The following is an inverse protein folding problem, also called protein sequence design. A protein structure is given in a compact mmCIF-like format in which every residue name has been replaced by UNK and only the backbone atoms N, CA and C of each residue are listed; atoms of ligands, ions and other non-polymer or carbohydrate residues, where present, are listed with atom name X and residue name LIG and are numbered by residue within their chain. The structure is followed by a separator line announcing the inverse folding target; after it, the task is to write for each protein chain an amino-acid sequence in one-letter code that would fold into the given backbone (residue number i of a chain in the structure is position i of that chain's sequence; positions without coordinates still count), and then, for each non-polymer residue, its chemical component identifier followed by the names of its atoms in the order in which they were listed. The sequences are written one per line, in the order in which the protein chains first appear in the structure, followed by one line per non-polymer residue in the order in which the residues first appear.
data_IF_504222730879
#
_entry.id   IF_504222730879
#
_cell.length_a   1.000
_cell.length_b   1.000
_cell.length_c   1.000
_cell.angle_alpha   90.00
_cell.angle_beta   90.00
_cell.angle_gamma   90.00
#
_symmetry.space_group_name_H-M   'P 1'
#
loop_
_entity.id
_entity.type
_entity.pdbx_description
1 polymer ?
#
# COMPACT_ATOMS: atom_id res chain seq x y z
N UNK A 1 -7.53 -6.17 -21.54
CA UNK A 1 -7.51 -6.75 -20.39
C UNK A 1 -8.76 -7.10 -20.57
N UNK A 2 -9.96 -7.61 -20.27
CA UNK A 2 -11.50 -7.98 -19.80
C UNK A 2 -11.19 -6.48 -18.58
N UNK A 3 -12.68 -6.34 -19.09
CA UNK A 3 -13.10 -5.16 -17.72
C UNK A 3 -12.68 -5.40 -16.57
N UNK A 4 -13.07 -6.50 -16.22
CA UNK A 4 -13.10 -7.15 -14.86
C UNK A 4 -11.71 -7.43 -14.13
N UNK A 5 -10.56 -7.64 -15.14
CA UNK A 5 -9.32 -7.47 -14.13
C UNK A 5 -9.25 -6.42 -14.36
N UNK A 6 -9.46 -5.26 -14.75
CA UNK A 6 -8.59 -3.95 -14.74
C UNK A 6 -9.87 -3.40 -13.40
N UNK A 7 -10.76 -3.85 -13.26
CA UNK A 7 -11.62 -3.42 -12.00
C UNK A 7 -11.04 -3.85 -10.78
N UNK A 8 -10.44 -5.51 -10.89
CA UNK A 8 -10.13 -5.78 -9.54
C UNK A 8 -8.47 -5.07 -9.39
N UNK A 9 -8.06 -5.19 -10.38
CA UNK A 9 -6.69 -4.25 -10.02
C UNK A 9 -6.92 -2.81 -9.46
N UNK A 10 -7.84 -1.99 -9.91
CA UNK A 10 -8.37 -1.24 -9.63
C UNK A 10 -8.60 -0.75 -8.07
N UNK A 11 -9.49 -1.73 -7.82
CA UNK A 11 -10.25 -1.79 -6.33
C UNK A 11 -8.68 -3.18 -5.55
N UNK A 12 -8.06 -3.35 -6.35
CA UNK A 12 -7.11 -4.42 -5.26
C UNK A 12 -6.38 -3.06 -4.76
N UNK A 13 -5.78 -2.68 -5.88
CA UNK A 13 -4.98 -1.09 -5.57
C UNK A 13 -5.20 -0.25 -4.44
N UNK A 14 -6.67 -0.05 -4.40
CA UNK A 14 -7.33 0.77 -3.35
C UNK A 14 -7.53 0.36 -2.51
N UNK A 15 -7.62 -0.96 -1.76
CA UNK A 15 -7.48 -1.69 -0.67
C UNK A 15 -6.52 -2.58 0.08
N UNK A 16 -5.32 -2.03 -0.64
CA UNK A 16 -3.80 -2.78 -0.44
C UNK A 16 -4.15 -0.95 0.30
N UNK A 17 -3.43 0.06 -0.33
CA UNK A 17 -3.48 1.32 0.22
C UNK A 17 -3.79 1.29 1.06
N UNK A 18 -5.33 1.49 1.63
CA UNK A 18 -6.11 1.35 2.64
C UNK A 18 -5.74 0.56 3.96
N UNK A 19 -5.09 -0.40 3.72
CA UNK A 19 -4.78 -1.37 4.67
C UNK A 19 -2.99 -0.88 5.09
N UNK A 20 -2.49 -0.43 4.15
CA UNK A 20 -1.23 0.26 4.26
C UNK A 20 -1.57 1.48 5.68
N UNK A 21 -2.01 2.48 5.00
CA UNK A 21 -2.53 3.59 5.81
C UNK A 21 -3.23 3.43 7.63
N UNK A 22 -4.41 2.15 7.53
CA UNK A 22 -4.87 1.83 8.45
C UNK A 22 -4.06 1.00 9.25
N UNK A 23 -2.84 0.46 8.70
CA UNK A 23 -1.50 -0.02 9.47
C UNK A 23 -0.65 1.04 9.76
N UNK A 24 -0.68 2.26 9.69
CA UNK A 24 0.35 3.28 10.04
C UNK A 24 -0.57 4.09 10.95
N UNK A 25 -1.53 4.03 11.16
CA UNK A 25 -2.84 4.53 11.53
C UNK A 25 -2.60 3.98 13.52
N UNK A 26 -2.90 3.30 13.09
CA UNK A 26 -2.87 2.06 14.28
C UNK A 26 -1.50 2.35 15.16
N UNK A 27 -0.66 1.66 14.36
CA UNK A 27 0.73 2.31 15.43
C UNK A 27 0.86 3.17 15.71
N UNK A 28 0.39 4.62 15.21
CA UNK A 28 0.59 5.86 15.94
C UNK A 28 0.02 6.07 16.91
N UNK A 29 -1.24 5.45 16.95
CA UNK A 29 -2.37 5.50 18.45
C UNK A 29 -1.62 4.82 19.17
N UNK A 30 -1.08 3.43 18.98
CA UNK A 30 -0.26 2.75 20.16
C UNK A 30 0.68 3.59 20.97
N UNK A 31 0.94 3.07 22.06
CA UNK A 31 2.19 3.78 23.26
C UNK A 31 3.49 3.05 22.52
N UNK A 32 4.73 3.72 22.97
CA UNK A 32 5.92 2.79 22.85
C UNK A 32 6.26 1.63 22.48
N UNK A 33 5.72 1.07 23.92
CA UNK A 33 5.93 -0.25 24.62
C UNK A 33 4.71 -1.19 24.52
N UNK A 34 4.10 -1.18 23.97
CA UNK A 34 3.20 -1.64 23.15
C UNK A 34 3.07 -2.83 22.16
N UNK A 35 3.13 -3.93 22.46
CA UNK A 35 3.63 -5.55 21.78
C UNK A 35 2.82 -5.13 20.21
N UNK A 36 1.95 -4.79 20.07
CA UNK A 36 1.40 -4.52 18.73
C UNK A 36 1.52 -3.13 18.12
N UNK A 37 2.53 -2.43 18.51
CA UNK A 37 3.07 -1.46 17.71
C UNK A 37 4.26 -1.86 17.12
N UNK A 38 5.19 -3.05 17.28
CA UNK A 38 6.15 -3.63 16.71
C UNK A 38 5.43 -4.59 15.38
N UNK A 39 3.98 -5.10 15.20
CA UNK A 39 3.77 -5.70 14.41
C UNK A 39 2.70 -5.15 13.70
N UNK A 40 2.21 -3.67 14.05
CA UNK A 40 2.04 -2.96 13.07
C UNK A 40 3.08 -2.19 12.04
N UNK A 41 4.40 -1.70 13.13
CA UNK A 41 5.51 -1.61 12.02
C UNK A 41 6.27 -3.09 11.18
N UNK A 42 5.78 -3.81 11.61
CA UNK A 42 6.13 -4.96 10.00
C UNK A 42 5.25 -4.80 9.63
N UNK A 43 4.14 -4.97 9.80
CA UNK A 43 3.01 -4.98 8.87
C UNK A 43 3.10 -3.46 7.73
N UNK A 44 3.42 -2.15 8.12
CA UNK A 44 4.06 -0.75 7.27
C UNK A 44 5.14 -1.38 6.05
N UNK A 45 5.93 -1.88 6.48
CA UNK A 45 7.21 -2.67 6.24
C UNK A 45 6.92 -3.34 4.52
N UNK A 46 6.40 -4.49 4.99
CA UNK A 46 5.45 -5.08 4.28
C UNK A 46 4.30 -4.76 3.21
N UNK A 47 3.45 -3.12 3.63
CA UNK A 47 2.89 -3.11 2.65
C UNK A 47 3.59 -1.95 1.90
N UNK A 48 4.82 -1.40 2.40
CA UNK A 48 5.72 -0.33 1.75
C UNK A 48 6.19 -1.40 0.61
N UNK A 49 6.81 -2.31 0.61
CA UNK A 49 7.41 -3.78 -0.49
C UNK A 49 6.42 -3.88 -1.55
N UNK A 50 5.42 -4.32 -0.84
CA UNK A 50 4.44 -4.84 -1.81
C UNK A 50 3.77 -3.53 -2.86
N UNK A 51 4.03 -2.22 -2.27
CA UNK A 51 2.87 -1.12 -3.63
C UNK A 51 4.17 -0.78 -3.76
N UNK A 52 5.15 -0.46 -3.40
CA UNK A 52 6.94 -0.69 -4.58
C UNK A 52 6.52 -1.94 -5.69
N UNK A 53 6.63 -2.70 -5.23
CA UNK A 53 6.62 -3.84 -6.33
C UNK A 53 5.29 -3.51 -7.33
N UNK A 54 4.31 -3.37 -6.86
CA UNK A 54 3.32 -2.87 -7.79
C UNK A 54 3.69 -1.68 -8.58
N UNK A 55 4.00 -0.38 -7.92
CA UNK A 55 4.46 0.54 -8.91
C UNK A 55 5.39 0.84 -10.04
N UNK A 56 6.68 -0.30 -9.45
CA UNK A 56 7.59 -0.56 -10.27
C UNK A 56 6.99 -1.70 -11.34
N UNK A 57 6.22 -2.37 -11.25
CA UNK A 57 5.51 -3.02 -12.31
C UNK A 57 4.61 -3.15 -13.40
N UNK A 58 3.86 -1.49 -12.54
CA UNK A 58 3.11 -0.92 -13.56
C UNK A 58 4.19 0.16 -14.61
N UNK A 59 4.82 0.52 -14.26
CA UNK A 59 5.60 1.12 -14.67
C UNK A 59 6.43 0.72 -15.65
N UNK A 60 6.58 -0.88 -15.58
CA UNK A 60 7.41 -1.88 -16.72
C UNK A 60 6.21 -2.17 -17.80
N UNK A 61 5.38 -1.76 -17.48
CA UNK A 61 4.06 -2.46 -18.40
C UNK A 61 3.14 -1.44 -19.13
N UNK A 62 3.59 -0.26 -18.19
CA UNK A 62 2.63 0.88 -19.07
C UNK A 62 1.62 1.08 -18.40
N UNK A 63 1.25 0.45 -17.14
CA UNK A 63 0.07 1.25 -16.43
C UNK A 63 0.16 2.33 -15.54
N UNK A 64 -0.65 3.44 -15.65
CA UNK A 64 -0.67 4.97 -15.18
C UNK A 64 -1.19 3.98 -13.72
N UNK A 65 -0.51 4.73 -12.55
CA UNK A 65 -0.39 4.45 -11.17
C UNK A 65 -1.99 4.30 -10.87
N UNK A 66 -2.65 5.44 -11.65
CA UNK A 66 -4.07 6.07 -11.68
C UNK A 66 -5.12 5.04 -11.38
N UNK A 67 -4.71 3.97 -12.57
CA UNK A 67 -5.64 2.79 -13.06
C UNK A 67 -5.62 1.69 -12.07
N UNK A 68 -4.38 1.74 -10.63
CA UNK A 68 -4.23 1.38 -9.83
C UNK A 68 -4.72 1.59 -8.25
N UNK A 69 -4.94 3.14 -8.34
CA UNK A 69 -5.31 3.60 -7.00
C UNK A 69 -3.84 4.27 -6.29
N UNK A 70 -3.00 4.27 -6.92
CA UNK A 70 -1.64 3.80 -6.39
C UNK A 70 -0.68 5.47 -6.86
N UNK A 71 -1.23 6.71 -6.90
CA UNK A 71 -0.46 7.69 -7.93
C UNK A 71 -0.52 8.66 -6.96
N UNK A 72 -1.29 8.52 -5.61
CA UNK A 72 -1.31 9.83 -4.27
C UNK A 72 -0.17 9.12 -3.09
N UNK A 73 0.39 8.04 -3.66
CA UNK A 73 0.83 7.45 -2.52
C UNK A 73 2.63 7.08 -2.81
N UNK A 74 3.60 7.79 -2.00
CA UNK A 74 5.09 7.15 -2.39
C UNK A 74 5.18 6.37 -0.92
N UNK A 75 5.43 5.17 -1.38
CA UNK A 75 5.37 4.08 0.02
C UNK A 75 6.99 4.57 0.92
N UNK A 76 7.85 5.37 0.21
CA UNK A 76 8.99 5.42 1.21
C UNK A 76 8.70 6.67 2.12
N UNK A 77 8.18 7.25 1.46
CA UNK A 77 7.93 8.34 2.55
C UNK A 77 6.40 8.59 3.76
N UNK A 78 5.57 7.68 3.02
CA UNK A 78 4.20 7.02 3.76
C UNK A 78 4.35 6.01 4.30
N UNK A 79 5.34 5.56 4.23
CA UNK A 79 4.99 3.55 4.80
C UNK A 79 6.04 3.79 5.81
N UNK A 80 6.94 4.63 6.43
CA UNK A 80 8.25 4.04 7.51
C UNK A 80 7.00 4.29 8.86
#
# INVERSE_FOLDING_TARGET
MSNKQQLYLFDLGLLIKERALAARRHRDALAADDPDRDFQSGRIIAFNEVISIMQQQAGGLGIPLSDLQLDDIEPDRDLT
#
